data_IF_518991310031
#
_entry.id   IF_518991310031
#
_cell.length_a   1.000
_cell.length_b   1.000
_cell.length_c   1.000
_cell.angle_alpha   90.00
_cell.angle_beta   90.00
_cell.angle_gamma   90.00
#
_symmetry.space_group_name_H-M   'P 1'
#
loop_
_entity.id
_entity.type
_entity.pdbx_description
1 polymer ?
#
# COMPACT_ATOMS: atom_id res chain seq x y z
N UNK A 1 -9.14 -0.11 14.49
CA UNK A 1 -7.81 0.77 13.84
C UNK A 1 -6.40 0.97 14.73
N UNK A 2 -5.99 -0.52 15.70
CA UNK A 2 -4.77 -0.03 16.36
C UNK A 2 -3.42 -0.69 15.68
N UNK A 3 -3.99 -1.75 15.09
CA UNK A 3 -2.44 -2.62 14.03
C UNK A 3 -1.42 -1.34 13.41
N UNK A 4 -1.93 -0.37 12.97
CA UNK A 4 -0.97 0.42 12.12
C UNK A 4 0.03 0.99 12.50
N UNK A 5 0.36 1.46 13.98
CA UNK A 5 1.38 1.66 14.97
C UNK A 5 2.93 0.96 15.20
N UNK A 6 1.84 -0.47 15.05
CA UNK A 6 2.90 -1.37 15.76
C UNK A 6 3.76 -2.23 14.43
N UNK A 7 3.39 -2.16 13.03
CA UNK A 7 4.08 -2.21 12.18
C UNK A 7 4.93 -1.30 11.53
N UNK A 8 4.77 0.70 11.87
CA UNK A 8 5.50 0.97 11.92
C UNK A 8 6.59 1.10 12.73
N UNK A 9 6.57 0.61 14.20
CA UNK A 9 7.83 0.15 14.41
C UNK A 9 8.46 -0.72 14.13
N UNK A 10 8.27 -2.32 13.49
CA UNK A 10 8.82 -3.01 12.95
C UNK A 10 9.64 -3.35 11.68
N UNK A 11 9.05 -2.37 11.11
CA UNK A 11 9.81 -2.11 9.66
C UNK A 11 11.01 -1.34 9.94
N UNK A 12 11.95 -2.10 9.29
CA UNK A 12 13.37 -1.58 9.54
C UNK A 12 13.37 -0.12 8.32
N UNK A 13 14.26 1.01 8.71
CA UNK A 13 13.96 2.07 7.91
C UNK A 13 15.01 1.76 6.79
N UNK A 14 14.04 2.34 5.39
CA UNK A 14 14.71 2.19 4.50
C UNK A 14 16.57 2.43 4.12
N UNK A 15 16.99 1.24 3.63
CA UNK A 15 18.59 1.09 3.25
C UNK A 15 19.00 2.63 2.57
N UNK A 16 18.53 3.23 1.85
CA UNK A 16 18.82 4.28 1.20
C UNK A 16 18.50 5.47 2.37
N UNK A 17 17.74 5.73 3.39
CA UNK A 17 17.30 6.58 4.27
C UNK A 17 18.77 6.02 5.18
N UNK A 18 19.06 4.87 5.46
CA UNK A 18 20.25 4.80 6.17
C UNK A 18 21.68 5.25 5.86
N UNK A 19 21.63 4.81 4.21
CA UNK A 19 23.02 5.77 3.75
C UNK A 19 22.79 6.66 3.55
N UNK A 20 21.71 7.80 3.87
CA UNK A 20 22.00 9.15 3.54
C UNK A 20 22.43 9.86 4.86
N UNK A 21 22.02 8.86 5.99
CA UNK A 21 22.32 9.49 7.09
C UNK A 21 23.99 9.02 7.48
N UNK A 22 24.67 8.32 6.85
CA UNK A 22 26.04 7.99 6.63
C UNK A 22 25.65 6.44 7.29
N UNK A 23 24.44 5.69 8.32
CA UNK A 23 24.75 4.41 8.45
C UNK A 23 24.94 3.52 7.75
N UNK A 24 26.06 3.40 6.95
CA UNK A 24 26.34 2.34 5.49
C UNK A 24 26.24 0.82 6.08
N UNK A 25 26.31 0.40 7.39
CA UNK A 25 26.82 -0.59 8.26
C UNK A 25 25.26 -1.33 8.18
N UNK A 26 24.14 -0.53 8.82
CA UNK A 26 23.22 -0.55 8.94
C UNK A 26 22.39 -1.05 7.42
N UNK A 27 22.52 0.12 6.39
CA UNK A 27 22.35 0.13 5.42
C UNK A 27 22.30 -1.10 4.84
N UNK A 28 23.89 -1.75 4.47
CA UNK A 28 24.12 -3.25 4.32
C UNK A 28 23.40 -4.19 4.93
N UNK A 29 23.25 -4.36 6.12
CA UNK A 29 22.77 -5.40 6.91
C UNK A 29 21.19 -5.51 6.07
N UNK A 30 20.18 -4.48 6.76
CA UNK A 30 19.32 -4.38 5.61
C UNK A 30 18.99 -4.99 4.08
N UNK A 31 20.20 -4.47 3.24
CA UNK A 31 20.16 -5.21 1.88
C UNK A 31 20.63 -6.56 1.65
N UNK A 32 21.41 -6.78 2.45
CA UNK A 32 21.82 -8.21 3.03
C UNK A 32 20.46 -9.06 2.98
N UNK A 33 19.38 -8.58 4.22
CA UNK A 33 18.71 -9.63 4.90
C UNK A 33 17.24 -9.38 3.90
N UNK A 34 17.17 -8.15 2.82
CA UNK A 34 16.31 -8.44 1.46
C UNK A 34 17.06 -9.14 0.56
N UNK A 35 18.16 -9.48 0.51
CA UNK A 35 18.54 -9.97 -0.81
C UNK A 35 18.31 -11.78 -0.31
N UNK A 36 18.79 -11.93 0.97
CA UNK A 36 18.56 -13.47 1.44
C UNK A 36 16.57 -13.82 1.30
N UNK A 37 16.15 -12.72 1.82
CA UNK A 37 14.40 -13.23 0.99
C UNK A 37 13.56 -13.11 0.11
N UNK A 38 14.58 -12.77 -0.89
CA UNK A 38 14.28 -12.13 -2.74
C UNK A 38 14.93 -13.48 -2.69
N UNK A 39 15.71 -14.36 -2.31
CA UNK A 39 16.28 -15.48 -2.94
C UNK A 39 17.33 -15.39 -4.12
N UNK A 40 17.90 -13.79 -4.05
CA UNK A 40 18.89 -13.51 -5.70
C UNK A 40 20.02 -13.13 -5.20
N UNK A 41 21.32 -14.11 -4.70
CA UNK A 41 22.16 -14.27 -4.52
C UNK A 41 22.94 -13.05 -4.94
N UNK A 42 23.21 -13.27 -6.43
CA UNK A 42 24.20 -12.58 -7.36
C UNK A 42 23.76 -10.85 -7.63
N UNK A 43 22.56 -10.40 -6.35
CA UNK A 43 22.49 -8.71 -6.53
C UNK A 43 23.52 -8.24 -5.38
N UNK A 44 24.62 -7.48 -6.04
CA UNK A 44 25.32 -6.80 -5.25
C UNK A 44 25.14 -5.98 -4.34
N UNK A 45 25.52 -6.19 -2.96
CA UNK A 45 25.31 -5.51 -1.75
C UNK A 45 26.12 -4.20 -1.65
N UNK A 46 27.16 -4.34 -2.03
CA UNK A 46 28.68 -3.13 -2.35
C UNK A 46 27.88 -1.77 -2.42
N UNK A 47 26.95 -1.07 -1.63
CA UNK A 47 26.27 0.18 -2.07
C UNK A 47 27.98 0.90 -2.71
N UNK A 48 28.14 1.26 -3.66
CA UNK A 48 29.47 2.30 -4.30
C UNK A 48 29.00 3.68 -3.21
N UNK A 49 30.16 3.47 -2.53
CA UNK A 49 30.67 4.69 -1.07
C UNK A 49 31.12 5.84 -2.55
N UNK A 50 30.34 5.98 -3.78
CA UNK A 50 30.20 6.97 -4.60
C UNK A 50 29.81 8.49 -3.99
N UNK A 51 30.59 9.47 -3.87
CA UNK A 51 30.35 10.74 -3.34
C UNK A 51 29.23 11.06 -4.09
N UNK A 52 29.41 10.94 -5.53
CA UNK A 52 29.06 11.44 -6.62
C UNK A 52 26.79 11.23 -6.00
N UNK A 53 26.93 9.79 -5.40
CA UNK A 53 25.38 9.75 -5.45
C UNK A 53 24.54 10.50 -4.60
N UNK A 54 25.40 10.83 -3.46
CA UNK A 54 25.28 11.90 -2.03
C UNK A 54 24.64 13.15 -2.71
N UNK A 55 25.89 13.75 -3.41
CA UNK A 55 25.71 15.32 -3.82
C UNK A 55 24.42 15.21 -5.05
N UNK A 56 23.68 13.98 -5.91
CA UNK A 56 22.68 14.29 -6.89
C UNK A 56 20.96 14.29 -6.63
N UNK A 57 20.87 13.64 -4.87
CA UNK A 57 20.02 14.06 -4.08
C UNK A 57 19.96 15.17 -3.15
N UNK A 58 21.16 16.07 -3.20
CA UNK A 58 20.85 17.24 -1.94
C UNK A 58 20.13 18.56 -2.61
N UNK A 59 20.11 18.65 -4.09
CA UNK A 59 19.24 19.63 -5.12
C UNK A 59 18.12 19.63 -5.98
N UNK A 60 17.45 17.91 -5.83
CA UNK A 60 16.54 17.73 -6.97
C UNK A 60 15.09 18.75 -6.02
N UNK A 61 14.53 19.28 -6.73
CA UNK A 61 13.33 19.97 -6.38
C UNK A 61 12.28 19.31 -6.10
N UNK A 62 11.79 19.30 -4.70
CA UNK A 62 10.80 18.23 -4.67
C UNK A 62 9.66 17.98 -5.96
N UNK A 63 9.26 19.19 -6.57
CA UNK A 63 8.33 18.57 -8.40
C UNK A 63 9.19 17.69 -8.98
N UNK A 64 10.55 18.35 -9.44
CA UNK A 64 11.43 16.97 -10.04
C UNK A 64 10.95 15.56 -9.29
N UNK A 65 11.82 15.52 -8.48
CA UNK A 65 10.91 14.12 -7.39
C UNK A 65 9.56 13.25 -7.71
N UNK A 66 8.73 14.29 -7.69
CA UNK A 66 7.35 14.09 -7.87
C UNK A 66 7.30 13.30 -9.10
N UNK A 67 7.33 14.39 -10.06
CA UNK A 67 7.21 14.20 -11.37
C UNK A 67 7.73 12.48 -12.25
N UNK A 68 8.75 12.22 -11.86
CA UNK A 68 10.05 10.83 -12.07
C UNK A 68 8.90 10.23 -11.33
N UNK A 69 8.85 9.82 -10.10
CA UNK A 69 7.59 8.82 -9.54
C UNK A 69 6.40 8.81 -10.07
N UNK A 70 5.70 10.11 -10.47
CA UNK A 70 4.65 10.08 -10.98
C UNK A 70 4.90 9.17 -12.90
N UNK A 71 5.93 9.67 -13.36
CA UNK A 71 5.77 8.97 -14.78
C UNK A 71 6.63 7.28 -14.50
N UNK A 72 7.09 6.96 -13.04
CA UNK A 72 7.45 5.58 -13.20
C UNK A 72 5.74 4.95 -13.32
N UNK A 73 5.29 5.63 -12.39
CA UNK A 73 4.02 5.02 -11.74
C UNK A 73 3.12 4.37 -13.26
N UNK A 74 2.92 5.47 -14.36
CA UNK A 74 2.56 5.58 -15.69
C UNK A 74 2.98 5.43 -16.68
N UNK A 75 4.41 4.57 -16.22
CA UNK A 75 5.22 3.50 -16.83
C UNK A 75 4.59 2.27 -17.86
N UNK A 76 4.85 2.32 -19.15
CA UNK A 76 3.95 1.66 -20.45
C UNK A 76 3.60 0.00 -19.65
N UNK A 77 4.72 -0.15 -18.96
CA UNK A 77 4.77 -1.71 -17.87
C UNK A 77 3.55 -1.63 -16.57
N UNK A 78 3.47 -0.59 -15.90
CA UNK A 78 2.78 -0.07 -14.81
C UNK A 78 1.30 0.16 -15.26
N UNK A 79 0.79 0.51 -16.09
CA UNK A 79 -0.41 1.46 -16.59
C UNK A 79 -1.72 0.43 -16.60
N UNK A 80 -1.57 -0.18 -17.05
CA UNK A 80 -2.21 -1.51 -16.67
C UNK A 80 -2.86 -2.32 -15.04
N UNK A 81 -1.67 -2.44 -14.23
CA UNK A 81 -1.95 -2.53 -12.97
C UNK A 81 -2.40 -1.43 -11.77
N UNK A 82 -2.13 0.13 -12.30
CA UNK A 82 -2.03 1.36 -12.02
C UNK A 82 -3.72 1.86 -12.33
N UNK A 83 -4.48 1.20 -13.59
CA UNK A 83 -5.74 1.99 -13.71
C UNK A 83 -6.35 0.82 -12.91
N UNK A 84 -6.15 -0.17 -12.92
CA UNK A 84 -6.89 -1.80 -12.32
C UNK A 84 -6.98 -1.39 -10.71
N UNK A 85 -5.66 -1.11 -10.27
CA UNK A 85 -5.58 -0.80 -8.71
C UNK A 85 -6.96 0.89 -8.45
N UNK A 86 -6.58 1.49 -9.24
CA UNK A 86 -7.30 2.81 -9.01
C UNK A 86 -9.04 2.52 -9.28
N UNK A 87 -9.27 1.76 -10.02
CA UNK A 87 -10.60 1.50 -10.65
C UNK A 87 -11.44 0.31 -9.18
N UNK A 88 -10.26 -0.72 -9.07
CA UNK A 88 -10.80 -1.17 -7.50
C UNK A 88 -10.97 -0.25 -6.78
N UNK A 89 -10.01 0.46 -6.36
CA UNK A 89 -10.03 1.51 -5.08
C UNK A 89 -11.50 2.61 -5.07
N UNK A 90 -11.77 2.67 -6.19
CA UNK A 90 -13.21 3.66 -6.86
C UNK A 90 -13.93 2.69 -6.30
N UNK A 91 -14.31 1.51 -7.34
CA UNK A 91 -15.39 0.55 -6.70
C UNK A 91 -15.54 0.52 -5.45
N UNK A 92 -14.34 0.26 -4.57
CA UNK A 92 -14.39 -0.08 -3.29
C UNK A 92 -15.11 0.58 -2.35
N UNK A 93 -14.55 2.17 -2.75
CA UNK A 93 -14.74 3.49 -2.39
C UNK A 93 -16.47 3.33 -2.64
N UNK A 94 -17.03 3.37 -3.48
CA UNK A 94 -18.46 3.74 -4.28
C UNK A 94 -19.67 2.28 -3.15
N UNK A 95 -18.72 1.33 -3.11
CA UNK A 95 -19.28 0.01 -2.55
C UNK A 95 -19.87 0.70 -0.84
N UNK A 96 -18.47 1.31 -0.37
CA UNK A 96 -18.69 1.41 0.98
C UNK A 96 -19.57 2.53 1.44
N UNK A 97 -19.01 3.71 0.42
CA UNK A 97 -20.07 4.69 1.12
C UNK A 97 -21.52 4.34 0.38
N UNK A 98 -21.82 3.65 -0.41
CA UNK A 98 -22.84 2.99 -0.60
C UNK A 98 -23.62 2.52 0.32
N UNK A 99 -23.24 1.68 1.02
CA UNK A 99 -23.99 0.81 2.41
C UNK A 99 -23.89 2.01 3.12
N UNK A 100 -23.50 2.54 3.56
CA UNK A 100 -23.13 3.40 4.50
C UNK A 100 -24.19 4.10 4.93
N UNK A 101 -24.87 4.69 3.36
CA UNK A 101 -25.77 5.57 2.62
C UNK A 101 -27.17 4.49 2.99
N UNK A 102 -27.08 3.81 2.13
CA UNK A 102 -28.33 3.27 1.70
C UNK A 102 -28.85 2.51 3.36
N UNK A 103 -27.84 2.24 4.15
CA UNK A 103 -28.12 1.23 5.41
C UNK A 103 -29.28 2.42 6.31
N UNK A 104 -29.25 3.27 7.00
CA UNK A 104 -30.00 3.91 6.88
C UNK A 104 -31.72 3.85 6.38
N UNK A 105 -31.42 4.10 5.24
CA UNK A 105 -32.78 4.38 4.97
C UNK A 105 -33.47 3.33 4.87
N UNK A 106 -33.32 2.21 4.62
CA UNK A 106 -33.82 1.25 4.69
C UNK A 106 -33.91 0.29 6.14
N UNK A 107 -33.24 0.48 7.35
CA UNK A 107 -33.27 0.16 8.70
C UNK A 107 -34.54 1.16 9.52
N UNK A 108 -35.01 2.52 9.17
CA UNK A 108 -36.10 3.12 9.44
C UNK A 108 -36.72 2.49 8.68
N UNK A 109 -37.73 1.53 7.85
CA UNK A 109 -38.55 0.70 7.52
C UNK A 109 -38.83 -0.16 8.29
N UNK A 110 -39.84 0.22 9.29
CA UNK A 110 -39.94 -0.92 10.39
C UNK A 110 -40.63 -1.83 9.77
N UNK A 111 -41.30 -2.49 8.60
CA UNK A 111 -41.74 -3.45 7.66
C UNK A 111 -40.93 -4.45 7.69
N UNK A 112 -39.92 -4.23 7.16
CA UNK A 112 -38.67 -5.12 6.38
C UNK A 112 -37.70 -6.10 7.52
N UNK A 113 -37.12 -5.28 8.43
CA UNK A 113 -35.95 -5.98 9.61
C UNK A 113 -36.64 -5.58 11.31
N UNK A 114 -36.55 -6.75 12.01
CA UNK A 114 -36.50 -6.83 13.38
C UNK A 114 -35.35 -6.51 13.80
N UNK A 115 -34.50 -6.23 13.19
CA UNK A 115 -32.59 -6.68 14.17
C UNK A 115 -32.71 -4.71 14.12
N UNK A 116 -31.80 -4.78 15.19
CA UNK A 116 -31.09 -3.50 15.34
C UNK A 116 -30.13 -3.24 13.95
N UNK A 117 -30.47 -1.84 13.69
CA UNK A 117 -29.65 -1.46 12.51
C UNK A 117 -27.89 -1.64 12.44
N UNK A 118 -27.58 -1.03 13.92
CA UNK A 118 -26.25 -1.49 14.12
C UNK A 118 -25.83 -2.87 14.38
N UNK A 119 -26.82 -3.69 14.33
CA UNK A 119 -26.10 -5.29 14.26
C UNK A 119 -26.18 -5.64 12.73
N UNK A 120 -27.14 -4.99 12.07
CA UNK A 120 -27.07 -5.56 10.33
C UNK A 120 -26.07 -5.14 9.35
N UNK A 121 -25.72 -3.56 10.08
CA UNK A 121 -24.48 -2.96 9.48
C UNK A 121 -23.71 -4.03 9.54
N UNK A 122 -23.06 -4.04 10.93
CA UNK A 122 -22.28 -5.10 11.69
C UNK A 122 -21.84 -6.46 10.92
N UNK A 123 -23.08 -7.38 10.30
CA UNK A 123 -22.74 -8.42 9.57
C UNK A 123 -22.71 -8.12 7.89
N UNK A 124 -23.07 -6.98 7.86
CA UNK A 124 -23.09 -6.79 6.16
C UNK A 124 -21.53 -5.91 5.75
N UNK A 125 -20.62 -5.16 6.98
CA UNK A 125 -19.76 -4.76 6.60
C UNK A 125 -18.45 -5.97 7.05
N UNK A 126 -18.90 -6.79 8.00
CA UNK A 126 -18.21 -8.73 7.89
C UNK A 126 -18.06 -9.27 6.69
N UNK A 127 -19.13 -9.43 6.08
CA UNK A 127 -19.77 -10.24 4.79
C UNK A 127 -19.20 -9.62 3.51
N UNK A 128 -19.25 -7.89 3.72
CA UNK A 128 -18.58 -7.19 2.39
C UNK A 128 -16.84 -7.53 2.50
N UNK A 129 -16.65 -6.93 3.41
CA UNK A 129 -14.92 -7.49 3.50
C UNK A 129 -14.64 -8.87 2.58
N UNK A 130 -14.90 -9.94 3.78
CA UNK A 130 -14.99 -11.13 2.80
C UNK A 130 -14.82 -11.58 1.18
N UNK A 131 -16.03 -10.35 0.96
CA UNK A 131 -16.30 -10.81 -0.26
C UNK A 131 -15.04 -9.45 -1.00
N UNK A 132 -14.82 -9.12 -0.53
CA UNK A 132 -13.57 -7.62 -1.11
C UNK A 132 -12.22 -8.40 -1.31
N UNK A 133 -11.93 -9.82 0.07
CA UNK A 133 -10.37 -9.91 0.01
C UNK A 133 -10.43 -11.26 -1.29
N UNK A 134 -11.51 -11.64 -1.29
CA UNK A 134 -11.84 -12.90 -2.38
C UNK A 134 -11.62 -12.40 -3.55
N UNK A 135 -12.27 -11.56 -3.92
CA UNK A 135 -12.43 -10.76 -5.62
C UNK A 135 -10.54 -10.19 -5.48
N UNK A 136 -9.97 -9.64 -4.49
CA UNK A 136 -8.49 -8.98 -4.87
C UNK A 136 -7.67 -10.42 -4.89
N UNK A 137 -8.06 -11.50 -4.04
CA UNK A 137 -7.04 -12.75 -4.07
C UNK A 137 -7.28 -13.61 -5.47
N UNK A 138 -9.01 -13.05 -6.25
CA UNK A 138 -8.78 -13.50 -7.77
C UNK A 138 -7.67 -13.02 -8.52
N UNK A 139 -8.42 -11.66 -8.07
CA UNK A 139 -7.46 -10.37 -9.44
C UNK A 139 -5.77 -10.81 -9.52
N UNK A 140 -5.34 -11.40 -8.10
CA UNK A 140 -4.25 -11.19 -7.87
C UNK A 140 -3.60 -12.86 -8.51
N UNK A 141 -4.13 -13.83 -8.60
CA UNK A 141 -3.78 -15.18 -9.09
C UNK A 141 -3.77 -15.47 -10.40
N UNK A 142 -4.32 -14.25 -11.23
CA UNK A 142 -4.44 -14.60 -13.05
C UNK A 142 -3.12 -13.78 -13.66
#
# INVERSE_FOLDING_TARGET
>A
LPLIPAVLFFLEESPVVLAAKGDHERARKVLKDMRELNGRPDVDIDYAREPQAAAATAAAPALQTFWSSLKVMVGRELIGSTVALVLAALMLHVLFSGNQYAFPLIATNDGISTMAAGTQSLINGVAGMGVHLLVVAAVFVV
#
